data_IF_396273894499
#
_entry.id   IF_396273894499
#
_cell.length_a   1.000
_cell.length_b   1.000
_cell.length_c   1.000
_cell.angle_alpha   90.00
_cell.angle_beta   90.00
_cell.angle_gamma   90.00
#
_symmetry.space_group_name_H-M   'P 1'
#
loop_
_entity.id
_entity.type
_entity.pdbx_description
1 polymer ?
2 non-polymer ?
3 non-polymer ?
4 water ?
#
# COMPACT_ATOMS: atom_id res chain seq x y z
N UNK A 1 13.98 -10.78 -16.56
CA UNK A 1 13.84 -9.48 -17.29
C UNK A 1 13.55 -8.37 -16.29
N UNK A 2 13.00 -7.23 -16.75
CA UNK A 2 12.71 -6.13 -15.84
C UNK A 2 11.52 -6.57 -14.97
N UNK A 3 11.43 -6.02 -13.77
CA UNK A 3 10.20 -6.13 -12.93
C UNK A 3 9.07 -5.43 -13.67
N UNK A 4 7.87 -5.99 -13.57
CA UNK A 4 6.68 -5.42 -14.17
C UNK A 4 5.88 -4.62 -13.13
N UNK A 5 5.42 -3.47 -13.55
CA UNK A 5 4.72 -2.50 -12.68
C UNK A 5 3.48 -1.95 -13.36
N UNK A 6 2.50 -1.59 -12.57
CA UNK A 6 1.29 -0.89 -13.06
C UNK A 6 1.05 0.34 -12.21
N UNK A 7 0.63 1.42 -12.82
CA UNK A 7 0.14 2.62 -12.11
C UNK A 7 -1.29 2.41 -11.64
N UNK A 8 -1.58 2.81 -10.42
CA UNK A 8 -2.90 2.60 -9.85
C UNK A 8 -3.21 3.54 -8.68
N UNK A 9 -4.46 3.69 -8.33
CA UNK A 9 -4.89 4.29 -7.08
C UNK A 9 -5.57 3.21 -6.24
N UNK A 10 -5.66 3.46 -4.95
CA UNK A 10 -6.39 2.63 -3.99
C UNK A 10 -7.44 3.47 -3.31
N UNK A 11 -8.60 2.87 -3.06
CA UNK A 11 -9.59 3.46 -2.14
C UNK A 11 -10.05 2.39 -1.17
N UNK A 12 -10.29 2.77 0.07
CA UNK A 12 -10.74 1.83 1.12
C UNK A 12 -12.22 1.50 0.88
N UNK A 13 -12.77 0.58 1.66
CA UNK A 13 -14.13 0.06 1.39
C UNK A 13 -15.19 1.10 1.73
N UNK A 14 -14.81 2.20 2.38
CA UNK A 14 -15.72 3.36 2.57
C UNK A 14 -15.45 4.41 1.49
N UNK A 15 -14.72 4.04 0.44
CA UNK A 15 -14.44 4.87 -0.74
C UNK A 15 -13.63 6.10 -0.31
N UNK A 16 -12.81 5.98 0.75
CA UNK A 16 -11.81 7.05 1.08
C UNK A 16 -10.58 6.89 0.18
N UNK A 17 -10.09 7.99 -0.37
CA UNK A 17 -8.90 8.15 -1.20
C UNK A 17 -7.70 8.37 -0.29
N UNK A 18 -6.51 8.04 -0.83
CA UNK A 18 -5.24 8.24 -0.11
C UNK A 18 -4.49 9.44 -0.68
N UNK A 19 -3.99 10.32 0.18
CA UNK A 19 -3.23 11.51 -0.30
C UNK A 19 -1.92 11.64 0.49
N UNK A 20 -0.94 12.36 -0.09
CA UNK A 20 0.29 12.87 0.58
C UNK A 20 -0.11 13.93 1.62
N UNK A 21 0.32 13.80 2.88
CA UNK A 21 0.06 14.76 3.99
C UNK A 21 1.38 15.19 4.62
N UNK A 22 2.29 15.75 3.83
CA UNK A 22 3.60 16.17 4.35
C UNK A 22 4.52 14.97 4.57
N UNK A 23 5.72 15.17 5.16
CA UNK A 23 6.85 14.29 4.88
C UNK A 23 6.60 12.85 5.33
N UNK A 24 6.61 11.91 4.37
CA UNK A 24 6.54 10.45 4.61
C UNK A 24 5.17 10.09 5.22
N UNK A 25 4.15 10.91 4.97
CA UNK A 25 2.81 10.71 5.58
C UNK A 25 1.78 10.47 4.47
N UNK A 26 0.89 9.51 4.73
CA UNK A 26 -0.29 9.24 3.88
C UNK A 26 -1.55 9.34 4.74
N UNK A 27 -2.60 9.93 4.17
CA UNK A 27 -3.89 10.07 4.88
C UNK A 27 -5.03 9.59 3.98
N UNK A 28 -6.08 9.13 4.64
CA UNK A 28 -7.31 8.61 4.03
C UNK A 28 -8.44 9.59 4.34
N UNK A 29 -9.12 10.02 3.30
CA UNK A 29 -10.30 10.90 3.42
C UNK A 29 -11.16 10.82 2.15
N UNK A 30 -12.43 11.18 2.34
CA UNK A 30 -13.45 11.24 1.32
C UNK A 30 -13.08 12.37 0.38
N UNK A 31 -12.98 12.10 -0.91
CA UNK A 31 -12.50 13.01 -1.98
C UNK A 31 -13.41 12.79 -3.15
N UNK A 32 -13.79 13.88 -3.84
CA UNK A 32 -14.56 13.79 -5.07
C UNK A 32 -14.35 15.12 -5.81
N UNK A 33 -14.42 15.04 -7.12
CA UNK A 33 -14.29 16.20 -8.03
C UNK A 33 -12.85 16.64 -8.19
N UNK A 34 -12.63 17.96 -8.21
CA UNK A 34 -11.30 18.53 -8.57
C UNK A 34 -10.27 17.95 -7.61
N UNK A 35 -10.60 17.88 -6.32
CA UNK A 35 -9.67 17.50 -5.23
C UNK A 35 -9.11 16.08 -5.45
N UNK A 36 -9.60 15.32 -6.44
CA UNK A 36 -9.15 13.91 -6.63
C UNK A 36 -7.79 13.88 -7.31
N UNK A 37 -7.35 14.98 -7.92
CA UNK A 37 -5.97 15.14 -8.40
C UNK A 37 -5.01 14.96 -7.21
N UNK A 38 -5.45 15.16 -5.97
CA UNK A 38 -4.53 15.13 -4.80
C UNK A 38 -4.21 13.66 -4.47
N UNK A 39 -4.99 12.72 -4.97
CA UNK A 39 -4.75 11.33 -4.53
C UNK A 39 -3.38 10.83 -4.99
N UNK A 40 -2.86 9.88 -4.22
CA UNK A 40 -1.55 9.27 -4.49
C UNK A 40 -1.74 8.26 -5.60
N UNK A 41 -0.89 8.33 -6.59
CA UNK A 41 -0.75 7.29 -7.61
C UNK A 41 0.42 6.39 -7.25
N UNK A 42 0.12 5.11 -7.14
CA UNK A 42 1.10 4.07 -6.84
C UNK A 42 1.68 3.50 -8.12
N UNK A 43 2.91 3.05 -8.08
CA UNK A 43 3.46 2.07 -9.02
C UNK A 43 3.48 0.76 -8.26
N UNK A 44 2.62 -0.17 -8.63
CA UNK A 44 2.53 -1.49 -7.99
C UNK A 44 3.40 -2.42 -8.77
N UNK A 45 4.48 -2.91 -8.17
CA UNK A 45 5.43 -3.86 -8.81
C UNK A 45 5.05 -5.29 -8.42
N UNK A 46 5.19 -6.23 -9.35
CA UNK A 46 4.88 -7.64 -9.11
C UNK A 46 6.20 -8.33 -8.80
N UNK A 47 6.43 -8.68 -7.55
CA UNK A 47 7.78 -9.00 -7.06
C UNK A 47 7.92 -10.47 -6.74
N UNK A 48 9.13 -10.88 -6.42
CA UNK A 48 9.42 -12.25 -5.94
C UNK A 48 8.77 -12.49 -4.58
N UNK A 49 8.22 -13.69 -4.41
CA UNK A 49 7.66 -14.12 -3.13
C UNK A 49 6.71 -15.30 -3.33
N UNK A 50 6.33 -15.94 -2.24
CA UNK A 50 5.28 -17.00 -2.19
C UNK A 50 3.99 -16.48 -2.86
N UNK A 51 3.38 -17.26 -3.76
CA UNK A 51 2.24 -16.82 -4.59
C UNK A 51 1.18 -17.93 -4.66
N UNK A 52 -0.10 -17.59 -4.67
CA UNK A 52 -1.22 -18.53 -4.95
C UNK A 52 -2.26 -17.81 -5.82
N UNK A 53 -3.36 -18.48 -6.17
CA UNK A 53 -4.32 -17.88 -7.14
C UNK A 53 -4.73 -16.49 -6.68
N UNK A 54 -5.02 -16.33 -5.40
CA UNK A 54 -5.66 -15.09 -4.91
C UNK A 54 -4.72 -14.28 -3.99
N UNK A 55 -3.44 -14.66 -3.91
CA UNK A 55 -2.39 -14.05 -3.03
C UNK A 55 -1.13 -13.75 -3.86
N UNK A 56 -0.87 -12.47 -4.14
CA UNK A 56 0.12 -12.06 -5.18
C UNK A 56 1.07 -11.09 -4.52
N UNK A 57 2.38 -11.35 -4.47
CA UNK A 57 3.28 -10.46 -3.73
C UNK A 57 3.56 -9.22 -4.58
N UNK A 58 3.40 -8.03 -3.95
CA UNK A 58 3.64 -6.75 -4.67
C UNK A 58 4.49 -5.84 -3.78
N UNK A 59 5.07 -4.84 -4.40
CA UNK A 59 5.60 -3.66 -3.73
C UNK A 59 4.75 -2.47 -4.17
N UNK A 60 4.63 -1.51 -3.29
CA UNK A 60 3.85 -0.27 -3.53
C UNK A 60 4.79 0.90 -3.42
N UNK A 61 5.25 1.42 -4.55
CA UNK A 61 6.01 2.65 -4.63
C UNK A 61 5.14 3.79 -5.04
N UNK A 62 5.49 5.01 -4.72
CA UNK A 62 4.78 6.19 -5.22
C UNK A 62 5.24 6.44 -6.65
N UNK A 63 4.30 6.72 -7.56
CA UNK A 63 4.64 6.90 -8.98
C UNK A 63 5.74 7.96 -9.18
N UNK A 64 6.82 7.51 -9.82
CA UNK A 64 8.03 8.29 -10.22
C UNK A 64 8.62 8.97 -8.98
N UNK A 65 8.56 8.28 -7.85
CA UNK A 65 9.25 8.74 -6.62
C UNK A 65 9.99 7.55 -6.08
N UNK A 66 11.12 7.78 -5.44
CA UNK A 66 11.92 6.70 -4.84
C UNK A 66 11.44 6.56 -3.40
N UNK A 67 10.14 6.28 -3.27
CA UNK A 67 9.50 6.12 -1.95
C UNK A 67 8.62 4.89 -2.03
N UNK A 68 8.74 4.01 -1.06
CA UNK A 68 7.99 2.73 -1.02
C UNK A 68 7.33 2.62 0.33
N UNK A 69 6.15 2.03 0.34
CA UNK A 69 5.60 1.55 1.62
C UNK A 69 6.45 0.41 2.14
N UNK A 70 6.62 0.39 3.46
CA UNK A 70 7.62 -0.45 4.17
C UNK A 70 7.06 -0.86 5.54
N UNK A 71 7.28 -2.11 5.95
CA UNK A 71 6.82 -2.59 7.26
C UNK A 71 8.06 -2.84 8.11
N UNK A 72 8.15 -2.12 9.21
CA UNK A 72 9.31 -2.31 10.12
C UNK A 72 8.79 -2.24 11.54
N UNK A 73 9.62 -2.77 12.45
CA UNK A 73 9.30 -2.61 13.87
C UNK A 73 9.65 -1.19 14.28
N UNK A 74 8.73 -0.50 14.93
CA UNK A 74 9.03 0.84 15.48
C UNK A 74 8.57 0.82 16.92
N UNK A 75 9.38 1.43 17.80
CA UNK A 75 9.18 1.39 19.27
C UNK A 75 8.54 0.02 19.55
N UNK A 76 9.14 -1.05 19.00
CA UNK A 76 8.75 -2.48 19.20
C UNK A 76 7.39 -2.90 18.60
N UNK A 77 6.83 -2.20 17.62
CA UNK A 77 5.55 -2.64 16.98
C UNK A 77 5.71 -2.74 15.45
N UNK A 78 5.05 -3.70 14.74
CA UNK A 78 4.96 -3.68 13.26
C UNK A 78 4.26 -2.37 12.89
N UNK A 79 4.93 -1.55 12.09
CA UNK A 79 4.36 -0.28 11.61
C UNK A 79 4.57 -0.17 10.09
N UNK A 80 3.75 0.69 9.52
CA UNK A 80 3.79 1.07 8.10
C UNK A 80 4.54 2.38 8.01
N UNK A 81 5.52 2.46 7.14
CA UNK A 81 6.22 3.72 6.88
C UNK A 81 6.39 3.88 5.38
N UNK A 82 6.68 5.11 4.99
CA UNK A 82 7.22 5.42 3.66
C UNK A 82 8.72 5.43 3.79
N UNK A 83 9.46 4.79 2.91
CA UNK A 83 10.91 4.66 3.02
C UNK A 83 11.52 5.08 1.70
N UNK A 84 12.54 5.94 1.77
CA UNK A 84 13.38 6.38 0.63
C UNK A 84 14.30 5.24 0.17
N UNK A 85 14.53 5.10 -1.14
CA UNK A 85 15.47 4.10 -1.66
C UNK A 85 16.36 4.78 -2.69
N UNK A 86 17.41 4.06 -3.09
CA UNK A 86 18.30 4.57 -4.16
C UNK A 86 17.57 4.47 -5.49
N UNK A 87 17.26 5.57 -6.20
CA UNK A 87 16.45 5.50 -7.41
C UNK A 87 17.13 4.76 -8.56
N UNK A 88 18.41 4.48 -8.43
CA UNK A 88 19.14 3.74 -9.50
C UNK A 88 18.78 2.26 -9.40
N UNK A 89 18.32 1.78 -8.24
CA UNK A 89 18.28 0.34 -7.92
C UNK A 89 16.83 -0.17 -7.80
N UNK A 90 15.85 0.71 -7.94
CA UNK A 90 14.42 0.35 -7.68
C UNK A 90 13.58 0.82 -8.85
N UNK A 91 12.45 0.16 -9.17
CA UNK A 91 12.05 -1.04 -8.49
C UNK A 91 12.92 -2.18 -9.00
N UNK A 92 12.83 -3.29 -8.29
CA UNK A 92 13.53 -4.52 -8.72
C UNK A 92 12.64 -5.71 -8.41
N UNK A 93 12.95 -6.84 -9.04
CA UNK A 93 12.07 -8.02 -8.90
C UNK A 93 12.20 -8.58 -7.48
N UNK A 94 13.41 -8.63 -6.95
CA UNK A 94 13.70 -9.18 -5.61
C UNK A 94 13.70 -8.04 -4.59
N UNK A 95 12.52 -7.52 -4.30
CA UNK A 95 12.41 -6.46 -3.27
C UNK A 95 12.65 -7.08 -1.90
N UNK A 96 13.28 -6.34 -0.99
CA UNK A 96 13.51 -6.76 0.39
C UNK A 96 12.16 -7.00 1.06
N UNK A 97 12.09 -7.86 2.06
CA UNK A 97 10.81 -8.37 2.58
C UNK A 97 9.98 -7.24 3.19
N UNK A 98 10.59 -6.24 3.80
CA UNK A 98 9.84 -5.15 4.45
C UNK A 98 8.98 -4.40 3.41
N UNK A 99 9.29 -4.50 2.12
CA UNK A 99 8.57 -3.76 1.05
C UNK A 99 7.46 -4.62 0.46
N UNK A 100 7.37 -5.91 0.83
CA UNK A 100 6.49 -6.84 0.13
C UNK A 100 5.16 -6.93 0.90
N UNK A 101 4.10 -6.85 0.10
CA UNK A 101 2.71 -7.06 0.56
C UNK A 101 2.14 -8.21 -0.24
N UNK A 102 1.38 -9.06 0.44
CA UNK A 102 0.55 -10.05 -0.23
C UNK A 102 -0.78 -9.37 -0.57
N UNK A 103 -1.01 -9.18 -1.85
CA UNK A 103 -2.28 -8.59 -2.34
C UNK A 103 -3.26 -9.77 -2.44
N UNK A 104 -4.26 -9.77 -1.61
CA UNK A 104 -5.23 -10.89 -1.46
C UNK A 104 -6.56 -10.43 -2.01
N UNK A 105 -7.18 -11.20 -2.88
CA UNK A 105 -8.51 -10.91 -3.45
C UNK A 105 -9.52 -11.63 -2.56
N UNK A 106 -10.40 -10.91 -1.87
CA UNK A 106 -11.49 -11.54 -1.05
C UNK A 106 -12.78 -10.74 -1.29
N UNK A 107 -13.82 -11.45 -1.74
CA UNK A 107 -15.19 -10.93 -1.95
C UNK A 107 -15.08 -9.59 -2.69
N UNK A 108 -14.41 -9.61 -3.83
CA UNK A 108 -14.41 -8.54 -4.85
C UNK A 108 -13.68 -7.31 -4.33
N UNK A 109 -12.94 -7.46 -3.23
CA UNK A 109 -12.07 -6.40 -2.66
C UNK A 109 -10.63 -6.91 -2.61
N UNK A 110 -9.70 -6.03 -2.21
CA UNK A 110 -8.29 -6.41 -1.99
C UNK A 110 -7.90 -6.10 -0.56
N UNK A 111 -7.07 -6.96 0.00
CA UNK A 111 -6.39 -6.69 1.26
C UNK A 111 -4.90 -6.77 0.95
N UNK A 112 -4.10 -6.00 1.68
CA UNK A 112 -2.64 -5.98 1.51
C UNK A 112 -2.04 -6.37 2.86
N UNK A 113 -1.66 -7.65 2.95
CA UNK A 113 -1.00 -8.20 4.14
C UNK A 113 0.51 -7.95 4.07
N UNK A 114 1.12 -7.52 5.15
CA UNK A 114 2.61 -7.48 5.19
C UNK A 114 3.19 -8.88 4.96
N UNK A 115 4.09 -9.09 4.01
CA UNK A 115 4.82 -10.37 3.86
C UNK A 115 5.67 -10.55 5.11
N UNK A 116 6.24 -9.50 5.66
CA UNK A 116 7.19 -9.56 6.82
C UNK A 116 6.40 -9.94 8.06
N UNK A 117 5.21 -9.39 8.25
CA UNK A 117 4.45 -9.51 9.51
C UNK A 117 3.11 -10.14 9.17
N UNK A 118 2.99 -11.47 9.24
CA UNK A 118 1.75 -12.15 8.91
C UNK A 118 0.58 -11.62 9.75
N UNK A 119 -0.54 -11.43 9.06
CA UNK A 119 -1.83 -11.01 9.60
C UNK A 119 -1.85 -9.57 10.07
N UNK A 120 -0.88 -8.78 9.60
CA UNK A 120 -0.86 -7.29 9.68
C UNK A 120 -1.14 -6.74 8.28
N UNK A 121 -2.05 -5.78 8.24
CA UNK A 121 -2.63 -5.28 6.98
C UNK A 121 -2.54 -3.78 6.88
N UNK A 122 -2.37 -3.32 5.66
CA UNK A 122 -2.60 -1.88 5.35
C UNK A 122 -4.05 -1.55 5.77
N UNK A 123 -4.18 -0.55 6.58
CA UNK A 123 -5.44 -0.19 7.26
C UNK A 123 -5.70 1.31 7.16
N UNK A 124 -6.99 1.67 7.21
CA UNK A 124 -7.39 3.04 7.44
C UNK A 124 -8.35 3.09 8.63
N UNK A 125 -8.50 4.28 9.18
CA UNK A 125 -9.52 4.56 10.21
C UNK A 125 -10.84 4.95 9.56
N UNK A 126 -11.93 4.79 10.32
CA UNK A 126 -13.22 5.30 9.83
C UNK A 126 -13.27 6.83 9.79
N UNK A 127 -12.62 7.49 10.74
CA UNK A 127 -12.52 8.96 10.80
C UNK A 127 -11.81 9.52 9.58
N UNK A 128 -12.12 10.75 9.23
CA UNK A 128 -11.56 11.49 8.08
C UNK A 128 -10.15 11.96 8.46
N UNK A 129 -9.25 11.93 7.46
CA UNK A 129 -7.96 12.63 7.48
C UNK A 129 -7.03 12.06 8.54
N UNK A 130 -7.03 10.73 8.76
CA UNK A 130 -6.18 10.04 9.74
C UNK A 130 -5.16 9.23 8.94
N UNK A 131 -4.04 8.89 9.56
CA UNK A 131 -2.97 8.18 8.87
C UNK A 131 -3.42 6.81 8.37
N UNK A 132 -2.76 6.41 7.30
CA UNK A 132 -2.73 5.00 6.86
C UNK A 132 -1.75 4.27 7.75
N UNK A 133 -2.06 3.05 8.17
CA UNK A 133 -1.25 2.39 9.19
C UNK A 133 -1.28 0.91 8.98
N UNK A 134 -0.43 0.20 9.71
CA UNK A 134 -0.46 -1.27 9.73
C UNK A 134 -1.29 -1.74 10.93
N UNK A 135 -2.34 -2.50 10.64
CA UNK A 135 -3.32 -2.94 11.64
C UNK A 135 -3.26 -4.44 11.77
N UNK A 136 -3.12 -4.92 13.01
CA UNK A 136 -2.71 -6.30 13.36
C UNK A 136 -3.89 -7.25 13.38
N UNK A 137 -4.96 -6.91 12.67
CA UNK A 137 -6.15 -7.78 12.48
C UNK A 137 -7.00 -7.24 11.33
N UNK A 138 -7.53 -8.14 10.49
CA UNK A 138 -8.47 -7.85 9.38
C UNK A 138 -9.91 -8.05 9.88
N UNK A 139 -10.22 -7.58 11.10
CA UNK A 139 -11.55 -7.75 11.72
C UNK A 139 -11.79 -6.81 12.89
N UNK A 140 -12.60 -5.76 12.69
CA UNK A 140 -12.97 -4.75 13.71
C UNK A 140 -13.42 -3.44 13.07
N UNK A 141 -13.17 -2.31 13.75
CA UNK A 141 -13.61 -0.95 13.34
C UNK A 141 -12.71 -0.41 12.22
N UNK A 142 -11.43 -0.78 12.23
CA UNK A 142 -10.43 -0.38 11.20
C UNK A 142 -10.73 -1.06 9.86
N UNK A 143 -10.43 -0.36 8.77
CA UNK A 143 -10.76 -0.81 7.43
C UNK A 143 -9.51 -1.45 6.81
N UNK A 144 -9.63 -2.67 6.30
CA UNK A 144 -8.50 -3.42 5.72
C UNK A 144 -8.83 -3.81 4.29
N UNK A 145 -9.96 -3.39 3.70
CA UNK A 145 -10.36 -3.79 2.34
C UNK A 145 -10.27 -2.57 1.44
N UNK A 146 -9.86 -2.78 0.22
CA UNK A 146 -9.64 -1.72 -0.77
C UNK A 146 -10.14 -2.16 -2.12
N UNK A 147 -10.38 -1.20 -3.01
CA UNK A 147 -10.45 -1.43 -4.44
C UNK A 147 -9.30 -0.70 -5.11
N UNK A 148 -8.89 -1.21 -6.27
CA UNK A 148 -7.81 -0.62 -7.10
C UNK A 148 -8.48 0.01 -8.31
N UNK A 149 -7.95 1.16 -8.73
CA UNK A 149 -8.30 1.81 -10.03
C UNK A 149 -7.03 1.81 -10.85
N UNK A 150 -7.04 1.35 -12.09
CA UNK A 150 -5.86 1.33 -12.97
C UNK A 150 -5.81 2.74 -13.59
N UNK A 151 -4.60 3.27 -13.69
CA UNK A 151 -4.33 4.65 -14.18
C UNK A 151 -3.47 4.50 -15.45
N UNK A 152 -3.60 5.44 -16.40
CA UNK A 152 -2.69 5.57 -17.57
C UNK A 152 -1.24 5.76 -17.11
X LIG B 1 15.34 -6.36 -11.94
X LIG B 1 16.52 -5.54 -12.09
X LIG B 1 15.40 -7.49 -12.85
X LIG B 1 15.28 -6.85 -10.58
X LIG B 1 14.17 -5.58 -12.23
X LIG C 1 18.72 -3.54 3.03
X LIG C 1 18.00 -2.67 2.11
X LIG C 1 19.71 -4.26 2.27
X LIG C 1 19.35 -2.73 4.04
X LIG C 1 17.84 -4.50 3.66
X LIG D 1 2.65 8.73 11.59
X LIG D 1 1.46 10.48 11.05
X LIG D 1 2.27 8.65 10.19
X LIG D 1 0.86 11.88 11.16
X LIG D 1 -0.38 12.01 12.01
X LIG D 1 2.66 7.66 9.32
X LIG D 1 2.69 5.03 5.26
X LIG D 1 1.40 8.32 7.50
X LIG D 1 2.16 6.25 5.92
X LIG D 1 2.77 6.40 7.31
X LIG D 1 2.20 7.57 7.98
X LIG D 1 2.13 9.81 12.04
X LIG D 1 1.50 9.77 9.87
#
# INVERSE_FOLDING_TARGET
>A
APVRSLNCTLRDSQQKSLVMSGPYELKALHLQGQDMEQQVVFSMSFVQGEESNDKIPVALGLKEKNLYLSCVLKDDKPTLQLESVDPKNYPKKKMEKRFVFNKIEINNKLEFESAQFPNWYISTSQAENMPVFLGGTKGGQDITDFTMQFVSS
>B hetero
1 SO4 S O1 O2 O3 O4
>C hetero
1 SO4 S O1 O2 O3 O4
>D hetero
1 S7S N1 N3 C4 C5 C6 N C O C1 C2 C3 N2 N4
#
